data_IF_908612869333
#
_entry.id   IF_908612869333
#
_cell.length_a   1.000
_cell.length_b   1.000
_cell.length_c   1.000
_cell.angle_alpha   90.00
_cell.angle_beta   90.00
_cell.angle_gamma   90.00
#
_symmetry.space_group_name_H-M   'P 1'
#
loop_
_entity.id
_entity.type
_entity.pdbx_description
1 polymer ?
#
# COMPACT_ATOMS: atom_id res chain seq x y z
N UNK A 1 18.27 13.96 2.74
CA UNK A 1 18.09 12.71 2.99
C UNK A 1 16.70 12.56 3.92
N UNK A 2 16.63 13.55 5.12
CA UNK A 2 15.63 13.67 6.11
C UNK A 2 14.22 13.42 5.05
N UNK A 3 13.65 14.09 4.31
CA UNK A 3 12.20 13.53 4.09
C UNK A 3 12.25 11.95 3.31
N UNK A 4 12.84 11.90 2.50
CA UNK A 4 12.93 10.48 2.38
C UNK A 4 13.07 9.62 3.09
N UNK A 5 13.87 9.58 4.12
CA UNK A 5 13.84 8.95 5.95
C UNK A 5 12.44 8.83 6.17
N UNK A 6 12.07 9.92 6.39
CA UNK A 6 10.37 9.90 7.40
C UNK A 6 9.09 9.22 6.52
N UNK A 7 9.26 9.78 4.58
CA UNK A 7 8.72 9.14 4.50
C UNK A 7 8.60 7.38 4.24
N UNK A 8 9.63 6.69 4.42
CA UNK A 8 10.00 5.26 4.43
C UNK A 8 9.30 4.77 5.93
N UNK A 9 9.80 5.80 6.99
CA UNK A 9 9.26 5.34 8.23
C UNK A 9 8.09 5.50 8.37
N UNK A 10 7.26 6.47 7.88
CA UNK A 10 5.56 6.75 7.65
C UNK A 10 5.32 5.02 6.74
N UNK A 11 5.97 4.37 6.02
CA UNK A 11 5.73 3.09 5.31
C UNK A 11 5.81 2.18 6.49
N UNK A 12 6.99 2.43 7.36
CA UNK A 12 7.26 1.23 8.17
C UNK A 12 6.09 1.44 9.43
N UNK A 13 5.84 2.22 9.89
CA UNK A 13 4.69 3.07 10.85
C UNK A 13 2.91 2.11 10.53
N UNK A 14 3.25 2.27 8.69
CA UNK A 14 2.07 1.57 8.37
C UNK A 14 1.78 -0.25 8.49
N UNK A 15 3.06 -0.80 8.48
CA UNK A 15 3.00 -1.96 7.74
C UNK A 15 2.36 -2.90 8.95
N UNK A 16 1.73 -4.03 8.35
CA UNK A 16 0.92 -4.91 9.19
C UNK A 16 1.66 -5.99 9.86
N UNK A 17 3.08 -5.86 9.46
CA UNK A 17 4.11 -6.33 10.72
C UNK A 17 4.36 -6.06 12.22
N UNK A 18 3.61 -6.35 12.69
CA UNK A 18 4.16 -5.93 13.87
C UNK A 18 5.60 -5.24 14.44
N UNK A 19 6.35 -6.44 13.83
CA UNK A 19 8.24 -5.89 14.40
C UNK A 19 8.58 -4.35 13.84
N UNK A 20 7.80 -4.59 12.23
CA UNK A 20 8.53 -3.82 11.96
C UNK A 20 7.52 -2.31 12.31
N UNK A 21 6.43 -2.16 12.66
CA UNK A 21 5.91 -0.85 12.83
C UNK A 21 6.70 -0.53 14.09
N UNK A 22 6.65 -1.78 15.46
CA UNK A 22 7.47 -1.70 16.48
C UNK A 22 8.86 -0.76 16.73
N UNK A 23 9.51 -1.54 15.77
CA UNK A 23 10.78 -0.94 15.60
C UNK A 23 10.64 0.43 14.95
N UNK A 24 10.04 1.12 14.27
CA UNK A 24 9.97 2.18 13.81
C UNK A 24 9.40 2.92 14.81
N UNK A 25 8.58 2.57 15.49
CA UNK A 25 7.61 3.73 16.94
C UNK A 25 9.23 4.17 17.70
N UNK A 26 10.39 2.77 17.96
CA UNK A 26 10.86 3.04 19.13
C UNK A 26 11.71 4.32 18.79
N UNK A 27 12.00 5.13 17.28
CA UNK A 27 12.95 6.15 17.47
C UNK A 27 12.03 7.46 17.76
N UNK A 28 11.11 7.24 18.40
CA UNK A 28 10.43 8.40 19.36
C UNK A 28 10.62 8.39 20.75
N UNK A 29 11.15 7.63 21.39
CA UNK A 29 11.73 7.11 22.40
C UNK A 29 13.48 8.13 22.90
N UNK A 30 14.22 8.38 21.04
CA UNK A 30 15.33 8.77 21.29
C UNK A 30 15.15 9.98 21.25
N UNK A 31 15.63 10.50 22.20
CA UNK A 31 15.28 12.00 22.83
C UNK A 31 16.09 13.20 21.43
N UNK A 32 17.69 12.35 21.45
CA UNK A 32 18.27 13.05 20.01
C UNK A 32 17.53 13.12 18.83
N UNK A 33 16.86 11.96 18.48
CA UNK A 33 15.52 11.87 17.38
C UNK A 33 14.70 12.87 17.56
N UNK A 34 14.43 12.95 18.58
CA UNK A 34 12.94 13.52 19.34
C UNK A 34 13.37 15.46 19.03
N UNK A 35 14.72 15.80 19.08
CA UNK A 35 14.94 17.44 19.49
C UNK A 35 14.98 17.38 17.89
N UNK A 36 15.54 16.43 16.96
CA UNK A 36 16.08 17.02 15.45
C UNK A 36 14.45 16.60 14.87
N UNK A 37 13.57 16.15 14.96
CA UNK A 37 12.06 16.24 14.58
C UNK A 37 11.34 17.64 15.05
N UNK A 38 11.81 18.02 16.42
CA UNK A 38 11.09 18.93 16.58
C UNK A 38 11.37 20.03 15.96
N UNK A 39 12.95 20.47 15.89
CA UNK A 39 13.21 21.76 14.85
C UNK A 39 12.57 21.68 13.74
N UNK A 40 12.53 20.67 13.28
CA UNK A 40 11.90 20.44 11.67
C UNK A 40 10.62 19.57 11.75
N UNK A 41 9.46 19.68 12.76
CA UNK A 41 8.22 19.55 13.24
C UNK A 41 7.55 19.91 11.23
N UNK A 42 7.55 21.55 10.91
CA UNK A 42 6.59 22.08 9.83
C UNK A 42 7.11 21.01 8.73
N UNK A 43 7.93 20.30 8.45
CA UNK A 43 8.23 19.43 7.18
C UNK A 43 7.74 17.84 7.92
N UNK A 44 8.45 17.19 9.10
CA UNK A 44 8.09 15.93 9.44
C UNK A 44 6.67 15.71 9.68
N UNK A 45 6.40 16.48 10.56
CA UNK A 45 4.67 15.94 10.69
C UNK A 45 3.87 15.95 9.57
N UNK A 46 3.78 16.74 8.31
CA UNK A 46 2.82 16.41 7.41
C UNK A 46 2.82 15.01 7.01
N UNK A 47 4.47 14.27 6.93
CA UNK A 47 4.49 13.54 6.32
C UNK A 47 4.47 12.38 7.09
N UNK A 48 4.20 12.22 8.24
CA UNK A 48 4.16 11.46 9.50
C UNK A 48 2.86 11.12 9.40
N UNK A 49 1.96 12.44 9.87
CA UNK A 49 0.52 12.29 10.24
C UNK A 49 -0.07 11.32 10.05
N UNK A 50 -0.57 11.20 8.34
CA UNK A 50 -1.39 10.42 7.40
C UNK A 50 -0.89 9.27 8.10
N UNK A 51 -0.18 8.21 8.18
CA UNK A 51 0.54 7.10 8.71
C UNK A 51 -0.04 6.81 10.38
N UNK A 52 0.44 7.69 11.04
CA UNK A 52 -0.22 7.63 12.31
C UNK A 52 -1.73 7.52 12.87
N UNK A 53 -2.27 8.75 12.17
CA UNK A 53 -3.32 8.94 12.31
C UNK A 53 -4.69 8.01 11.70
N UNK A 54 -4.33 7.12 10.46
CA UNK A 54 -4.65 5.96 10.05
C UNK A 54 -4.77 4.97 11.09
N UNK A 55 -3.16 4.43 11.33
CA UNK A 55 -3.27 3.35 11.79
C UNK A 55 -3.75 3.41 13.63
N UNK A 56 -4.01 3.97 14.11
CA UNK A 56 -4.10 4.75 15.33
C UNK A 56 -5.80 4.02 15.43
N UNK A 57 -6.61 3.95 13.99
CA UNK A 57 -7.61 3.39 14.28
C UNK A 57 -7.92 2.09 13.48
N UNK A 58 -6.80 1.60 13.01
CA UNK A 58 -7.08 -0.25 12.50
C UNK A 58 -5.76 -0.89 12.41
N UNK A 59 -4.94 -0.45 12.95
CA UNK A 59 -4.12 -1.28 13.60
C UNK A 59 -4.56 -2.35 14.42
N UNK A 60 -4.09 -3.98 14.04
CA UNK A 60 -4.90 -4.80 15.21
C UNK A 60 -4.11 -5.18 16.15
N UNK A 61 -2.41 -4.63 16.13
CA UNK A 61 -1.96 -5.01 17.91
C UNK A 61 -1.96 -3.56 18.59
N UNK A 62 -2.27 -3.90 19.97
CA UNK A 62 -2.64 -3.05 21.01
C UNK A 62 -1.77 -2.73 21.46
N UNK A 63 -0.46 -3.28 21.52
CA UNK A 63 0.84 -2.46 21.50
C UNK A 63 1.24 -1.44 20.95
N UNK A 64 1.18 -1.82 19.55
CA UNK A 64 1.34 -0.70 18.08
C UNK A 64 0.23 0.58 18.75
N UNK A 65 -0.75 0.25 18.90
CA UNK A 65 -2.05 1.10 18.81
C UNK A 65 -1.46 2.39 19.95
N UNK A 66 -1.01 1.62 21.29
CA UNK A 66 -0.26 2.32 22.19
C UNK A 66 0.59 3.16 21.57
N UNK A 67 1.66 3.10 21.32
CA UNK A 67 3.08 3.35 20.40
C UNK A 67 2.78 4.53 19.58
N UNK A 68 1.52 4.52 18.85
CA UNK A 68 1.10 5.34 18.01
C UNK A 68 0.06 6.55 18.64
N UNK A 69 -0.45 6.33 19.88
CA UNK A 69 -0.99 6.83 20.24
C UNK A 69 -0.34 8.36 21.45
N UNK A 70 0.89 7.66 21.90
CA UNK A 70 2.27 8.10 22.56
C UNK A 70 2.53 8.98 21.16
N UNK A 71 3.29 8.39 20.50
CA UNK A 71 3.83 9.34 19.43
C UNK A 71 2.87 10.18 18.61
N UNK A 72 1.54 10.19 18.91
CA UNK A 72 0.51 11.57 18.15
C UNK A 72 0.15 12.55 19.17
N UNK A 73 0.70 12.22 20.43
CA UNK A 73 0.62 12.88 21.71
C UNK A 73 1.77 14.12 21.80
N UNK A 74 2.94 13.06 21.20
CA UNK A 74 4.25 14.49 21.41
C UNK A 74 4.46 15.10 19.67
N UNK A 75 3.71 14.52 18.88
CA UNK A 75 3.49 15.59 18.07
C UNK A 75 2.21 17.36 18.33
N UNK A 76 1.12 16.81 19.02
CA UNK A 76 0.33 17.80 19.74
C UNK A 76 1.18 18.60 20.41
N UNK A 77 1.78 18.11 21.74
CA UNK A 77 2.57 18.82 22.69
C UNK A 77 3.80 19.77 21.93
N UNK A 78 4.27 19.50 21.05
CA UNK A 78 5.18 19.94 20.06
C UNK A 78 4.97 21.30 19.63
N UNK A 79 3.87 21.23 18.71
CA UNK A 79 3.37 22.56 17.99
C UNK A 79 1.66 22.29 17.48
N UNK A 80 0.61 22.09 18.54
CA UNK A 80 -0.80 22.07 18.72
C UNK A 80 -1.05 22.52 17.06
N UNK A 81 -0.69 23.97 16.74
CA UNK A 81 -1.25 24.43 15.62
C UNK A 81 -0.92 24.03 14.10
N UNK A 82 -0.16 23.43 14.19
CA UNK A 82 0.57 22.22 12.99
C UNK A 82 -0.30 20.68 13.65
N UNK A 83 -0.15 20.25 14.06
CA UNK A 83 -1.36 19.25 14.56
C UNK A 83 -2.22 19.26 14.10
N UNK A 84 -3.19 20.38 14.19
CA UNK A 84 -4.47 21.08 13.96
C UNK A 84 -4.70 21.25 12.14
N UNK A 85 -3.88 21.84 11.83
CA UNK A 85 -3.99 21.78 10.38
C UNK A 85 -3.31 20.80 9.58
N UNK A 86 -2.93 19.51 10.03
CA UNK A 86 -2.64 18.36 9.65
C UNK A 86 -3.96 17.71 9.57
N UNK A 87 -4.16 17.59 10.70
CA UNK A 87 -6.11 17.34 11.17
C UNK A 87 -6.77 17.08 9.95
N UNK A 88 -7.07 18.96 9.98
CA UNK A 88 -7.94 19.05 9.01
C UNK A 88 -7.53 19.27 7.23
N UNK A 89 -6.08 19.15 7.06
CA UNK A 89 -5.57 18.99 5.56
C UNK A 89 -5.67 17.30 5.77
N UNK A 90 -5.86 16.32 6.09
CA UNK A 90 -6.27 14.85 6.52
C UNK A 90 -7.34 14.78 5.68
N UNK A 91 -8.72 15.45 6.81
CA UNK A 91 -9.89 15.14 6.35
C UNK A 91 -9.95 15.85 5.29
N UNK A 92 -10.24 16.55 4.88
CA UNK A 92 -10.28 17.45 3.58
C UNK A 92 -9.72 16.94 2.56
N UNK A 93 -8.67 15.87 2.23
CA UNK A 93 -7.70 14.85 1.58
C UNK A 93 -8.77 13.91 1.51
N UNK A 94 -9.28 13.17 2.46
CA UNK A 94 -10.06 11.64 2.70
C UNK A 94 -11.49 12.76 2.03
N UNK A 95 -11.90 13.70 2.04
CA UNK A 95 -13.50 13.75 1.22
C UNK A 95 -12.66 14.23 0.25
N UNK A 96 -12.08 14.46 -0.66
CA UNK A 96 -11.39 15.04 -1.65
C UNK A 96 -11.54 13.64 -2.32
N UNK A 97 -10.49 12.53 -2.05
CA UNK A 97 -10.81 11.21 -2.76
C UNK A 97 -12.10 10.04 -2.56
N UNK A 98 -12.92 10.77 -1.48
CA UNK A 98 -14.33 10.09 -1.74
C UNK A 98 -14.76 10.83 -2.65
N UNK A 99 -14.83 11.58 -2.93
CA UNK A 99 -15.82 12.40 -4.24
C UNK A 99 -14.97 12.34 -5.80
N UNK A 100 -13.75 12.20 -6.55
CA UNK A 100 -13.06 11.64 -6.98
C UNK A 100 -13.09 10.23 -7.31
N UNK A 101 -13.52 9.26 -6.21
CA UNK A 101 -14.06 8.00 -6.14
C UNK A 101 -15.35 7.87 -6.95
N UNK A 102 -16.66 8.84 -6.29
CA UNK A 102 -17.71 8.54 -6.80
C UNK A 102 -17.57 9.54 -8.28
N UNK A 103 -16.88 10.33 -8.80
CA UNK A 103 -16.70 10.88 -10.27
C UNK A 103 -16.66 9.57 -10.81
N UNK A 104 -15.42 8.82 -10.04
CA UNK A 104 -14.81 7.87 -11.35
C UNK A 104 -16.36 6.45 -11.72
N UNK A 105 -16.50 6.35 -10.80
CA UNK A 105 -17.64 5.24 -10.68
C UNK A 105 -18.90 5.85 -11.26
N UNK A 106 -19.28 7.25 -11.37
CA UNK A 106 -20.14 7.96 -12.37
C UNK A 106 -19.58 7.33 -13.68
N UNK A 107 -18.20 8.20 -14.19
CA UNK A 107 -17.65 7.52 -15.07
C UNK A 107 -17.92 6.23 -16.13
N UNK A 108 -17.56 5.45 -15.25
CA UNK A 108 -17.76 4.06 -15.67
C UNK A 108 -18.98 3.53 -15.79
N UNK A 109 -20.10 4.04 -15.08
CA UNK A 109 -21.67 3.28 -15.47
C UNK A 109 -21.62 3.88 -16.58
N UNK A 110 -21.55 5.67 -16.92
CA UNK A 110 -21.73 5.85 -18.00
C UNK A 110 -21.19 4.95 -19.61
N UNK A 111 -20.01 4.66 -19.42
CA UNK A 111 -19.55 3.99 -20.44
C UNK A 111 -19.77 2.39 -20.34
N UNK A 112 -20.26 1.63 -18.98
CA UNK A 112 -21.17 0.71 -19.80
C UNK A 112 -22.26 0.76 -20.00
N UNK A 113 -22.82 1.55 -19.84
CA UNK A 113 -24.52 1.98 -20.60
C UNK A 113 -24.24 2.23 -21.67
N UNK A 114 -23.55 3.03 -22.26
CA UNK A 114 -23.01 3.21 -23.78
C UNK A 114 -22.10 1.59 -24.57
N UNK A 115 -21.57 0.86 -23.35
CA UNK A 115 -21.32 -0.41 -24.26
C UNK A 115 -22.98 -1.30 -24.58
N UNK A 116 -23.37 -1.46 -23.39
CA UNK A 116 -24.80 -1.80 -23.50
C UNK A 116 -25.44 -1.68 -24.81
N UNK A 117 -26.17 -0.24 -24.97
CA UNK A 117 -26.48 0.27 -26.30
C UNK A 117 -25.74 0.30 -27.58
N UNK A 118 -24.57 -0.45 -27.32
CA UNK A 118 -23.57 -0.46 -28.49
C UNK A 118 -24.21 -1.40 -29.82
N UNK A 119 -24.83 -1.92 -31.07
CA UNK A 119 -25.46 -2.87 -31.40
C UNK A 119 -24.30 -3.52 -31.75
N UNK A 120 -22.49 -3.49 -31.83
CA UNK A 120 -21.30 -4.30 -32.33
C UNK A 120 -21.42 -5.31 -31.48
N UNK A 121 -21.15 -4.50 -30.06
CA UNK A 121 -21.81 -5.64 -28.72
C UNK A 121 -22.51 -6.91 -28.66
N UNK A 122 -23.93 -6.73 -29.96
CA UNK A 122 -24.69 -7.76 -29.34
C UNK A 122 -23.87 -8.79 -30.39
N UNK A 123 -23.21 -8.48 -31.51
CA UNK A 123 -22.63 -9.22 -32.32
C UNK A 123 -22.14 -10.25 -31.98
N UNK A 124 -20.75 -9.78 -31.11
CA UNK A 124 -20.00 -10.42 -30.38
C UNK A 124 -20.40 -11.48 -29.09
N UNK A 125 -21.45 -11.00 -28.36
CA UNK A 125 -22.31 -12.00 -27.59
C UNK A 125 -22.94 -13.32 -28.12
N UNK A 126 -22.95 -12.83 -29.33
CA UNK A 126 -23.47 -14.47 -30.22
C UNK A 126 -22.43 -15.17 -30.74
N UNK A 127 -21.03 -14.26 -30.10
CA UNK A 127 -20.19 -15.51 -31.10
C UNK A 127 -19.20 -15.42 -29.47
N UNK A 128 -19.83 -16.63 -28.58
CA UNK A 128 -19.19 -17.37 -27.51
C UNK A 128 -18.42 -17.64 -28.42
N UNK A 129 -17.04 -17.02 -28.66
CA UNK A 129 -15.70 -17.99 -29.12
C UNK A 129 -15.51 -18.69 -27.44
N UNK A 130 -15.53 -20.36 -27.14
CA UNK A 130 -14.87 -20.18 -26.38
C UNK A 130 -13.08 -19.67 -25.46
N UNK A 131 -13.25 -18.97 -24.84
CA UNK A 131 -12.16 -18.60 -23.93
C UNK A 131 -10.92 -19.95 -24.36
N UNK A 132 -10.71 -20.04 -25.56
CA UNK A 132 -9.35 -21.16 -25.66
C UNK A 132 -8.27 -20.19 -25.12
N UNK A 133 -7.88 -20.85 -23.98
CA UNK A 133 -6.20 -20.52 -23.69
C UNK A 133 -5.68 -20.79 -25.02
N UNK A 134 -4.71 -19.93 -26.04
CA UNK A 134 -4.15 -20.16 -26.87
C UNK A 134 -2.77 -20.25 -25.45
N UNK A 135 -2.62 -22.04 -25.60
CA UNK A 135 -1.48 -22.37 -25.13
C UNK A 135 -0.36 -21.48 -26.34
N UNK A 136 0.46 -20.88 -25.58
CA UNK A 136 1.52 -19.93 -26.33
C UNK A 136 2.37 -21.40 -26.46
N UNK A 137 2.29 -21.54 -27.61
CA UNK A 137 3.57 -22.75 -27.68
C UNK A 137 4.66 -21.57 -27.71
N UNK A 138 5.15 -22.59 -26.74
CA UNK A 138 6.65 -21.91 -26.17
C UNK A 138 7.59 -21.91 -27.43
N UNK A 139 8.33 -21.21 -27.94
CA UNK A 139 9.48 -21.41 -29.30
C UNK A 139 10.13 -22.25 -29.17
N UNK A 140 10.08 -23.05 -29.53
CA UNK A 140 10.52 -24.91 -29.93
C UNK A 140 11.94 -24.18 -30.20
N UNK A 141 12.73 -23.35 -29.78
CA UNK A 141 13.94 -23.42 -30.77
C UNK A 141 15.09 -24.20 -29.49
N UNK A 142 15.87 -24.33 -29.87
CA UNK A 142 16.92 -25.07 -29.19
C UNK A 142 17.50 -24.06 -27.79
N UNK A 143 17.65 -23.26 -27.79
CA UNK A 143 18.04 -22.72 -26.80
C UNK A 143 16.95 -22.55 -25.55
N UNK A 144 15.07 -22.14 -26.02
CA UNK A 144 14.24 -22.11 -25.08
C UNK A 144 14.36 -23.39 -24.52
N UNK A 145 14.25 -24.42 -25.31
CA UNK A 145 14.23 -25.56 -24.39
C UNK A 145 15.56 -26.23 -23.86
N UNK A 146 16.58 -25.77 -24.18
CA UNK A 146 17.91 -25.78 -23.08
C UNK A 146 17.58 -25.27 -22.14
N UNK A 147 17.09 -23.84 -21.93
CA UNK A 147 16.80 -23.38 -20.88
C UNK A 147 15.74 -23.70 -19.43
N UNK A 148 14.72 -24.47 -20.16
CA UNK A 148 13.67 -24.62 -19.20
C UNK A 148 13.82 -26.02 -18.89
N UNK A 149 15.09 -26.85 -19.90
CA UNK A 149 15.81 -27.78 -18.59
C UNK A 149 16.66 -27.70 -18.11
N UNK A 150 17.38 -26.86 -18.25
CA UNK A 150 18.46 -26.54 -16.75
C UNK A 150 17.54 -25.80 -15.77
N UNK A 151 16.04 -25.23 -16.11
CA UNK A 151 15.53 -24.67 -15.03
C UNK A 151 14.29 -25.51 -14.32
N UNK A 152 14.34 -26.87 -14.17
CA UNK A 152 13.24 -27.42 -13.87
C UNK A 152 13.70 -28.10 -11.84
N UNK A 153 12.24 -27.38 -11.61
CA UNK A 153 12.12 -27.06 -10.17
C UNK A 153 12.65 -28.01 -9.24
N UNK A 154 13.02 -27.43 -8.43
CA UNK A 154 13.90 -27.99 -7.01
C UNK A 154 12.73 -29.03 -6.39
N UNK A 155 12.03 -30.03 -7.59
CA UNK A 155 10.95 -30.87 -6.69
C UNK A 155 11.28 -32.39 -6.63
N UNK A 156 12.82 -32.72 -7.35
CA UNK A 156 12.87 -34.08 -7.16
C UNK A 156 14.34 -34.31 -6.26
N UNK A 157 14.64 -33.44 -4.99
CA UNK A 157 15.29 -33.88 -3.80
C UNK A 157 14.73 -34.47 -2.80
N UNK A 158 12.96 -34.80 -3.18
CA UNK A 158 12.35 -35.59 -1.51
C UNK A 158 11.84 -36.61 -2.36
N UNK A 159 12.28 -37.77 -3.09
CA UNK A 159 11.63 -39.22 -2.84
C UNK A 159 12.95 -39.96 -2.74
N UNK A 160 12.84 -40.47 -1.34
CA UNK A 160 13.65 -41.57 -0.87
C UNK A 160 14.76 -41.22 0.34
N UNK A 161 14.21 -41.29 1.48
CA UNK A 161 13.71 -42.34 2.28
C UNK A 161 13.12 -43.09 3.03
N UNK A 162 11.96 -43.88 3.12
CA UNK A 162 11.46 -44.49 4.31
C UNK A 162 12.21 -45.81 4.45
N UNK A 163 12.76 -46.40 5.01
CA UNK A 163 12.60 -47.41 5.85
C UNK A 163 12.96 -47.27 7.21
#
# INVERSE_FOLDING_TARGET
>A
VMEPLFRQLAKCVSSPHFQVAERALYYWNNEYIMSLISDNAAKILPIMFPSLYRNSKTHWNKTIHGLIYNALKLFMEMNQKLFDDCTQQFKAEKLKEKLKMKEREEAWVKIENLAKSNPQGQTEQKRERPIVRRKSELPQDIYTMKALESHCRAEDLLSHDGH
#
